data_IF_753812162821
#
_entry.id   IF_753812162821
#
_cell.length_a   1.000
_cell.length_b   1.000
_cell.length_c   1.000
_cell.angle_alpha   90.00
_cell.angle_beta   90.00
_cell.angle_gamma   90.00
#
_symmetry.space_group_name_H-M   'P 1'
#
loop_
_entity.id
_entity.type
_entity.pdbx_description
1 polymer ?
#
# COMPACT_ATOMS: atom_id res chain seq x y z
N UNK A 1 -12.16 -9.77 -24.94
CA UNK A 1 -11.14 -9.77 -24.07
C UNK A 1 -10.65 -8.73 -23.33
N UNK A 2 -10.77 -8.87 -21.69
CA UNK A 2 -10.47 -8.03 -21.02
C UNK A 2 -9.25 -7.58 -20.54
N UNK A 3 -8.59 -6.48 -21.13
CA UNK A 3 -7.30 -6.02 -20.92
C UNK A 3 -7.09 -6.32 -19.50
N UNK A 4 -6.03 -7.16 -19.65
CA UNK A 4 -4.92 -7.17 -17.93
C UNK A 4 -4.64 -5.73 -17.92
N UNK A 5 -5.20 -5.02 -16.85
CA UNK A 5 -5.11 -3.73 -15.84
C UNK A 5 -3.05 -3.85 -15.43
N UNK A 6 -2.40 -3.14 -15.78
CA UNK A 6 -0.87 -3.08 -15.91
C UNK A 6 -1.01 -2.32 -14.35
N UNK A 7 -0.29 -3.16 -13.53
CA UNK A 7 0.05 -2.28 -11.91
C UNK A 7 0.54 -1.21 -12.29
N UNK A 8 0.07 -0.22 -11.58
CA UNK A 8 1.88 1.10 -12.56
C UNK A 8 2.57 0.45 -11.46
N UNK A 9 3.94 1.17 -11.66
CA UNK A 9 4.94 1.27 -11.21
C UNK A 9 4.77 1.22 -9.70
N UNK A 10 6.49 0.99 -9.04
CA UNK A 10 6.16 1.07 -7.32
C UNK A 10 6.56 2.62 -7.10
N UNK A 11 7.37 3.04 -7.92
CA UNK A 11 7.61 4.73 -7.96
C UNK A 11 6.63 5.50 -7.78
N UNK A 12 5.50 5.16 -8.74
CA UNK A 12 4.65 5.49 -9.44
C UNK A 12 3.45 6.08 -7.93
N UNK A 13 2.84 4.42 -7.61
CA UNK A 13 2.21 4.40 -6.22
C UNK A 13 3.15 4.84 -5.00
N UNK A 14 4.17 4.97 -4.84
CA UNK A 14 4.97 5.64 -3.87
C UNK A 14 4.66 6.72 -3.50
N UNK A 15 4.79 8.15 -5.06
CA UNK A 15 4.61 9.47 -5.29
C UNK A 15 2.81 10.03 -4.78
N UNK A 16 1.72 9.03 -5.39
CA UNK A 16 0.70 9.13 -5.66
C UNK A 16 0.48 8.79 -3.76
N UNK A 17 0.49 8.04 -3.11
CA UNK A 17 0.79 7.33 -1.83
C UNK A 17 1.06 8.41 -0.58
N UNK A 18 2.23 9.14 -1.30
CA UNK A 18 3.14 10.21 -0.01
C UNK A 18 2.33 11.78 0.08
N UNK A 19 1.55 11.98 -1.37
CA UNK A 19 0.75 12.68 -1.45
C UNK A 19 -0.41 12.42 -0.95
N UNK A 20 -1.02 11.31 -1.34
CA UNK A 20 -2.57 10.98 -0.68
C UNK A 20 -2.76 11.03 1.06
N UNK A 21 -2.19 9.84 1.43
CA UNK A 21 -1.72 9.56 3.43
C UNK A 21 -1.76 11.36 3.88
N UNK A 22 -0.89 12.43 3.83
CA UNK A 22 -0.92 13.32 4.07
C UNK A 22 -2.11 14.44 4.24
N UNK A 23 -2.86 14.07 2.94
CA UNK A 23 -4.11 15.07 3.07
C UNK A 23 -5.40 14.14 3.78
N UNK A 24 -5.24 12.79 4.17
CA UNK A 24 -6.16 11.55 4.79
C UNK A 24 -6.23 12.33 6.28
N UNK A 25 -4.69 12.52 6.27
CA UNK A 25 -4.07 12.61 8.09
C UNK A 25 -4.52 13.79 8.21
N UNK A 26 -4.60 14.77 7.53
CA UNK A 26 -5.03 16.55 7.58
C UNK A 26 -6.27 16.40 7.45
N UNK A 27 -7.18 15.98 6.81
CA UNK A 27 -8.82 16.21 7.41
C UNK A 27 -9.06 15.78 8.16
N UNK A 28 -8.62 14.08 8.63
CA UNK A 28 -9.00 14.00 9.96
C UNK A 28 -8.83 14.70 11.44
N UNK A 29 -7.93 15.03 11.11
CA UNK A 29 -7.03 16.66 11.93
C UNK A 29 -7.88 17.44 12.36
N UNK A 30 -7.94 18.07 11.09
CA UNK A 30 -8.79 19.24 11.42
C UNK A 30 -10.15 18.76 11.62
N UNK A 31 -10.70 17.77 11.28
CA UNK A 31 -12.04 17.41 11.90
C UNK A 31 -12.49 17.42 13.17
N UNK A 32 -11.23 16.58 13.71
CA UNK A 32 -11.35 16.35 15.11
C UNK A 32 -10.78 17.50 15.85
N UNK A 33 -10.25 18.72 15.73
CA UNK A 33 -10.07 19.58 16.01
C UNK A 33 -11.38 20.97 16.16
N UNK A 34 -11.99 20.53 14.47
CA UNK A 34 -13.31 21.41 14.68
C UNK A 34 -14.29 21.07 15.03
N UNK A 35 -14.45 19.59 15.59
CA UNK A 35 -15.41 18.92 16.29
C UNK A 35 -15.49 18.76 17.61
N UNK A 36 -14.25 19.35 18.88
CA UNK A 36 -14.23 19.63 20.30
C UNK A 36 -12.87 20.57 20.58
N UNK A 37 -13.36 22.09 20.37
CA UNK A 37 -12.08 23.09 20.76
C UNK A 37 -11.32 22.54 22.37
N UNK A 38 -11.94 22.18 23.39
CA UNK A 38 -11.17 22.26 24.47
C UNK A 38 -10.83 20.66 24.82
N UNK A 39 -11.90 19.71 24.65
CA UNK A 39 -11.55 18.13 25.14
C UNK A 39 -11.63 17.57 24.36
N UNK A 40 -10.96 16.40 23.25
CA UNK A 40 -11.60 15.38 22.62
C UNK A 40 -12.28 14.34 23.30
N UNK A 41 -13.82 14.50 22.41
CA UNK A 41 -14.96 13.93 23.30
C UNK A 41 -14.96 11.82 23.11
N UNK A 42 -14.82 11.57 23.96
CA UNK A 42 -15.33 9.70 23.35
C UNK A 42 -15.29 9.13 21.85
N UNK A 43 -15.74 9.82 21.89
CA UNK A 43 -16.28 10.00 19.54
C UNK A 43 -15.17 9.82 18.76
N UNK A 44 -14.00 11.28 19.86
CA UNK A 44 -13.17 11.45 18.53
C UNK A 44 -12.05 10.49 18.98
N UNK A 45 -12.15 10.48 20.38
CA UNK A 45 -10.80 8.95 20.79
C UNK A 45 -11.01 8.30 20.20
N UNK A 46 -12.23 7.56 20.06
CA UNK A 46 -12.78 5.99 19.03
C UNK A 46 -12.03 6.21 17.83
N UNK A 47 -12.46 7.38 16.97
CA UNK A 47 -12.35 7.69 15.64
C UNK A 47 -10.55 7.94 15.40
N UNK A 48 -9.62 8.03 16.53
CA UNK A 48 -8.58 8.31 16.51
C UNK A 48 -7.24 6.92 16.52
N UNK A 49 -8.51 6.11 17.79
CA UNK A 49 -7.85 4.40 17.61
C UNK A 49 -8.48 3.92 16.68
N UNK A 50 -9.25 3.92 15.78
CA UNK A 50 -9.58 3.69 14.92
C UNK A 50 -8.75 3.65 13.52
N UNK A 51 -8.33 5.02 12.77
CA UNK A 51 -7.78 5.58 12.38
C UNK A 51 -6.02 4.98 12.78
N UNK A 52 -5.44 4.24 13.96
CA UNK A 52 -4.37 3.84 13.99
C UNK A 52 -4.52 2.45 13.98
N UNK A 53 -5.66 1.59 14.36
CA UNK A 53 -5.77 0.62 13.89
C UNK A 53 -5.73 0.26 12.40
N UNK A 54 -6.57 1.14 11.65
CA UNK A 54 -6.33 1.17 10.10
C UNK A 54 -5.43 1.38 9.53
N UNK A 55 -3.91 2.03 9.80
CA UNK A 55 -2.49 1.87 9.74
C UNK A 55 -1.79 0.36 9.92
N UNK A 56 -2.36 -0.05 11.20
CA UNK A 56 -1.63 -1.67 11.41
C UNK A 56 -2.32 -2.54 10.95
N UNK A 57 -3.51 -2.52 10.43
CA UNK A 57 -3.84 -3.46 9.49
C UNK A 57 -3.58 -3.19 8.26
N UNK A 58 -3.39 -2.12 7.15
CA UNK A 58 -2.83 -1.94 6.36
C UNK A 58 -1.37 -2.10 6.29
N UNK A 59 -0.60 -2.09 7.18
CA UNK A 59 1.04 -2.53 7.67
C UNK A 59 1.00 -4.14 7.34
N UNK A 60 -0.35 -4.83 8.24
CA UNK A 60 -0.04 -5.95 8.02
C UNK A 60 -0.19 -6.36 6.62
N UNK A 61 -1.17 -6.29 5.91
CA UNK A 61 -1.57 -6.28 4.69
C UNK A 61 -0.45 -6.49 3.66
N UNK A 62 0.34 -5.01 3.59
CA UNK A 62 1.18 -5.24 2.45
C UNK A 62 2.50 -5.75 2.84
N UNK A 63 3.03 -6.47 4.77
CA UNK A 63 3.66 -7.64 4.87
C UNK A 63 3.15 -8.36 4.37
N UNK A 64 2.16 -8.85 4.35
CA UNK A 64 1.67 -10.21 4.06
C UNK A 64 1.84 -10.24 2.33
N UNK A 65 1.68 -9.25 1.64
CA UNK A 65 1.84 -9.78 0.35
C UNK A 65 2.92 -9.24 0.00
N UNK A 66 4.35 -9.01 0.51
CA UNK A 66 5.39 -8.83 0.31
C UNK A 66 5.96 -9.90 0.87
N UNK A 67 5.67 -10.74 2.00
CA UNK A 67 5.89 -12.71 2.20
C UNK A 67 5.26 -13.15 1.07
N UNK A 68 4.26 -13.13 0.53
CA UNK A 68 4.11 -14.16 -0.58
C UNK A 68 4.70 -14.04 -1.53
N UNK A 69 4.85 -12.78 -2.31
CA UNK A 69 5.54 -12.43 -3.59
C UNK A 69 7.25 -12.96 -3.00
N UNK A 70 7.73 -12.40 -2.40
CA UNK A 70 8.95 -12.98 -2.00
C UNK A 70 9.06 -14.19 -1.84
N UNK A 71 8.43 -15.15 -1.13
CA UNK A 71 7.91 -16.60 -1.20
C UNK A 71 7.97 -17.29 -2.17
N UNK A 72 7.33 -16.60 -3.61
CA UNK A 72 7.23 -16.79 -5.19
C UNK A 72 8.22 -16.58 -5.73
N UNK A 73 8.91 -15.76 -5.76
CA UNK A 73 10.65 -15.77 -5.84
C UNK A 73 11.27 -16.61 -6.00
N UNK A 74 11.19 -16.71 -4.04
CA UNK A 74 12.44 -18.01 -3.78
C UNK A 74 11.84 -19.16 -4.34
N UNK A 75 10.80 -19.59 -4.89
CA UNK A 75 10.34 -20.70 -5.40
C UNK A 75 10.55 -20.81 -6.95
N UNK A 76 10.67 -19.75 -7.61
CA UNK A 76 11.28 -19.39 -8.66
C UNK A 76 12.80 -19.89 -9.24
N UNK A 77 13.19 -18.93 -8.44
CA UNK A 77 14.72 -19.40 -8.28
C UNK A 77 15.21 -20.91 -7.95
N UNK A 78 14.51 -21.49 -6.90
CA UNK A 78 15.10 -23.12 -6.81
C UNK A 78 14.68 -23.76 -7.70
N UNK A 79 13.69 -23.25 -8.40
CA UNK A 79 13.16 -24.43 -9.63
C UNK A 79 13.71 -23.70 -10.97
N UNK A 80 14.56 -22.81 -11.07
CA UNK A 80 15.29 -22.05 -12.34
C UNK A 80 16.96 -22.77 -11.69
N UNK A 81 17.23 -23.27 -11.00
CA UNK A 81 18.50 -23.82 -10.23
C UNK A 81 18.43 -25.42 -10.90
N UNK A 82 17.37 -26.32 -10.63
CA UNK A 82 17.18 -27.36 -11.06
C UNK A 82 16.72 -27.61 -12.28
N UNK A 83 16.52 -26.58 -13.11
CA UNK A 83 16.20 -26.54 -14.31
C UNK A 83 17.68 -26.65 -15.28
N UNK A 84 18.86 -25.98 -14.73
CA UNK A 84 20.22 -25.95 -15.16
C UNK A 84 20.28 -24.57 -15.52
N UNK A 85 21.78 -24.49 -15.69
CA UNK A 85 22.60 -22.76 -15.96
C UNK A 85 21.62 -21.92 -16.70
N UNK A 86 21.14 -22.55 -17.25
CA UNK A 86 20.94 -21.36 -18.82
C UNK A 86 19.43 -21.02 -17.89
N UNK A 87 18.55 -21.72 -17.47
CA UNK A 87 17.35 -21.11 -16.53
C UNK A 87 17.55 -20.34 -15.13
N UNK A 88 18.53 -20.55 -14.83
CA UNK A 88 19.36 -19.97 -13.60
C UNK A 88 20.10 -18.61 -13.88
N UNK A 89 20.59 -18.39 -15.23
CA UNK A 89 21.21 -16.84 -15.85
C UNK A 89 19.71 -16.46 -15.95
N UNK A 90 18.83 -16.99 -16.54
CA UNK A 90 17.43 -16.13 -16.88
C UNK A 90 16.77 -15.46 -16.00
N UNK A 91 16.85 -16.20 -14.97
CA UNK A 91 16.21 -15.99 -13.44
C UNK A 91 16.91 -15.00 -12.63
N UNK A 92 18.41 -14.71 -12.77
CA UNK A 92 18.69 -13.54 -12.47
C UNK A 92 19.04 -12.29 -13.25
N UNK A 93 19.06 -12.61 -14.48
CA UNK A 93 19.04 -11.47 -15.32
C UNK A 93 17.48 -10.56 -15.05
N UNK A 94 16.83 -11.49 -14.93
CA UNK A 94 14.98 -10.70 -14.62
C UNK A 94 14.66 -10.92 -12.84
N UNK A 95 15.41 -10.78 -12.46
CA UNK A 95 16.00 -10.47 -10.63
C UNK A 95 15.36 -8.96 -10.26
N UNK A 96 16.32 -7.99 -10.96
CA UNK A 96 15.85 -6.75 -11.15
C UNK A 96 14.21 -6.05 -11.16
N UNK A 97 13.37 -6.75 -12.47
CA UNK A 97 12.34 -6.27 -12.63
C UNK A 97 11.31 -7.14 -11.93
N UNK A 98 11.84 -8.56 -10.91
CA UNK A 98 11.04 -9.18 -10.13
C UNK A 98 10.92 -8.69 -8.92
N UNK A 99 11.97 -7.86 -8.59
CA UNK A 99 12.18 -6.61 -7.26
C UNK A 99 11.08 -5.73 -7.63
N UNK A 100 11.07 -4.67 -8.18
CA UNK A 100 10.13 -3.68 -8.94
C UNK A 100 8.61 -4.62 -8.42
N UNK A 101 8.45 -5.53 -9.60
CA UNK A 101 6.75 -6.22 -9.09
C UNK A 101 6.24 -6.54 -8.10
N UNK A 102 7.59 -6.87 -7.41
CA UNK A 102 7.13 -7.31 -5.55
C UNK A 102 7.25 -6.28 -5.20
N UNK A 103 7.87 -5.00 -5.12
CA UNK A 103 7.30 -3.81 -4.06
C UNK A 103 6.44 -2.95 -4.85
N UNK A 104 5.85 -3.21 -5.93
CA UNK A 104 4.80 -2.80 -6.78
C UNK A 104 3.01 -3.32 -6.01
N UNK A 105 3.19 -4.73 -6.34
CA UNK A 105 2.38 -5.60 -5.75
C UNK A 105 2.24 -5.21 -4.19
N UNK A 106 3.39 -5.45 -3.21
CA UNK A 106 3.07 -5.14 -1.75
C UNK A 106 2.70 -3.64 -1.51
N UNK A 107 2.89 -2.42 -2.63
CA UNK A 107 2.40 -1.11 -2.00
C UNK A 107 0.95 -0.85 -2.37
N UNK A 108 0.67 -1.41 -3.44
CA UNK A 108 -0.80 -1.50 -4.17
C UNK A 108 -2.19 -1.24 -2.89
N UNK A 109 -2.21 -2.41 -2.02
CA UNK A 109 -3.18 -2.47 -1.26
C UNK A 109 -3.12 -1.22 -0.43
N UNK A 110 -2.18 -0.79 0.01
CA UNK A 110 -1.94 0.47 0.90
C UNK A 110 -2.31 1.66 -0.06
N UNK A 111 -1.58 2.10 -1.35
CA UNK A 111 -2.08 3.06 -2.25
C UNK A 111 -3.17 3.48 -2.54
N UNK A 112 -3.92 1.92 -2.62
CA UNK A 112 -5.45 1.66 -3.78
C UNK A 112 -5.99 2.57 -2.13
N UNK A 113 -6.34 2.21 -0.56
CA UNK A 113 -7.11 2.59 0.24
C UNK A 113 -6.70 4.09 0.32
N UNK A 114 -5.52 4.39 0.13
CA UNK A 114 -4.61 5.66 0.48
C UNK A 114 -5.56 6.92 -0.42
N UNK A 115 -5.43 6.85 -1.75
CA UNK A 115 -5.65 7.44 -2.48
C UNK A 115 -7.46 7.48 -2.72
N UNK A 116 -8.21 6.11 -2.49
CA UNK A 116 -9.73 5.81 -2.07
C UNK A 116 -10.24 6.86 -1.15
N UNK A 117 -10.06 6.99 0.00
CA UNK A 117 -9.79 7.70 0.91
C UNK A 117 -9.86 9.38 0.83
N UNK A 118 -8.53 9.42 0.43
CA UNK A 118 -8.63 11.31 -0.47
C UNK A 118 -9.53 11.65 -0.98
N UNK A 119 -9.87 10.82 -1.73
CA UNK A 119 -10.61 11.01 -3.13
C UNK A 119 -11.92 11.05 -2.20
N UNK A 120 -12.69 10.64 -1.27
CA UNK A 120 -13.39 10.68 -0.58
C UNK A 120 -13.87 12.00 -0.02
N UNK A 121 -12.98 12.24 0.84
CA UNK A 121 -12.39 13.44 2.07
C UNK A 121 -12.75 14.50 1.12
N UNK A 122 -11.85 14.48 -0.32
CA UNK A 122 -11.95 15.73 -0.96
C UNK A 122 -13.37 16.05 -1.70
N UNK A 123 -14.11 15.43 -1.02
CA UNK A 123 -15.88 15.63 -1.56
C UNK A 123 -16.38 15.83 -0.31
N UNK A 124 -16.08 15.24 1.04
CA UNK A 124 -16.59 15.58 1.93
C UNK A 124 -16.23 16.91 3.17
N UNK A 125 -17.40 17.76 2.83
CA UNK A 125 -17.42 19.11 4.06
C UNK A 125 -16.60 19.14 5.02
N UNK A 126 -15.71 19.72 5.38
CA UNK A 126 -15.60 19.65 7.06
C UNK A 126 -16.51 20.39 7.56
N UNK A 127 -17.44 19.23 8.37
CA UNK A 127 -17.92 19.85 9.70
C UNK A 127 -17.77 19.53 10.81
#
# INVERSE_FOLDING_TARGET
MAARKKTPSATRQLAELSIAAPNVIAHRVTRMAMASPTHPSRRDQKEFIGMVQEKQVAFAKAWWTLSLEISKAQQAFFWSMLRGPQALTQQVTQMPQTLERITARSVAPIHRKAVQNSRRLSKTPLR
#
